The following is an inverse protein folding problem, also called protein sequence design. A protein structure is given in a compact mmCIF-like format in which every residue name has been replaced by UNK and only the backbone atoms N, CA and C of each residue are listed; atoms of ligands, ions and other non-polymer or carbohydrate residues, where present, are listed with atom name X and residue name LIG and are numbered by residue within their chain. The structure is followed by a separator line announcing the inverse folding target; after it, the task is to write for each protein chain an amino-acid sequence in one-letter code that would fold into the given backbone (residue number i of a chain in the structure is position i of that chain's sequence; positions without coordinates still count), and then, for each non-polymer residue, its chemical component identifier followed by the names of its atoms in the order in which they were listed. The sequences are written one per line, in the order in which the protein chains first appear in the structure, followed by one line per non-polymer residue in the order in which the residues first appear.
data_IF_763303150064
#
_entry.id   IF_763303150064
#
_cell.length_a   1.000
_cell.length_b   1.000
_cell.length_c   1.000
_cell.angle_alpha   90.00
_cell.angle_beta   90.00
_cell.angle_gamma   90.00
#
_symmetry.space_group_name_H-M   'P 1'
#
loop_
_entity.id
_entity.type
_entity.pdbx_description
1 polymer ?
#
# COMPACT_ATOMS: atom_id res chain seq x y z
N UNK A 1 -24.37 45.13 33.74
CA UNK A 1 -23.76 44.86 32.39
C UNK A 1 -22.33 43.73 32.28
N UNK A 2 -22.19 43.42 33.53
CA UNK A 2 -21.02 42.36 33.56
C UNK A 2 -21.59 40.91 33.49
N UNK A 3 -22.85 40.51 33.59
CA UNK A 3 -23.41 38.94 33.43
C UNK A 3 -23.50 38.91 31.93
N UNK A 4 -23.33 39.75 31.01
CA UNK A 4 -24.07 39.16 29.77
C UNK A 4 -22.64 39.06 28.93
N UNK A 5 -21.27 39.69 29.70
CA UNK A 5 -20.55 39.76 29.07
C UNK A 5 -19.60 38.49 29.37
N UNK A 6 -19.98 37.62 30.70
CA UNK A 6 -19.87 36.30 31.11
C UNK A 6 -20.65 35.32 30.45
N UNK A 7 -21.63 35.44 30.14
CA UNK A 7 -22.10 34.37 29.56
C UNK A 7 -21.66 34.39 27.64
N UNK A 8 -21.23 35.33 27.17
CA UNK A 8 -21.23 35.01 25.63
C UNK A 8 -19.80 34.75 25.63
N UNK A 9 -18.77 35.58 26.83
CA UNK A 9 -17.20 34.32 26.79
C UNK A 9 -17.15 33.06 27.13
N UNK A 10 -18.36 32.83 28.01
CA UNK A 10 -18.30 31.22 27.99
C UNK A 10 -18.76 30.00 27.02
N UNK A 11 -20.07 30.42 26.10
CA UNK A 11 -20.52 30.35 25.20
C UNK A 11 -19.22 30.06 23.90
N UNK A 12 -18.96 31.26 23.97
CA UNK A 12 -17.68 31.02 22.95
C UNK A 12 -16.60 29.86 22.94
N UNK A 13 -15.80 29.79 24.45
CA UNK A 13 -15.27 29.44 24.78
C UNK A 13 -15.82 27.69 24.77
N UNK A 14 -16.68 27.55 24.82
CA UNK A 14 -17.35 26.19 24.73
C UNK A 14 -17.47 25.51 23.16
N UNK A 15 -17.97 26.43 22.35
CA UNK A 15 -17.86 26.42 20.94
C UNK A 15 -16.14 26.25 20.71
N UNK A 16 -15.90 27.00 20.78
CA UNK A 16 -14.04 26.48 20.56
C UNK A 16 -13.59 25.43 20.65
N UNK A 17 -14.33 24.74 21.90
CA UNK A 17 -13.32 23.29 22.53
C UNK A 17 -14.15 22.44 22.26
N UNK A 18 -15.33 22.75 21.57
CA UNK A 18 -15.81 21.41 21.00
C UNK A 18 -15.70 21.36 18.95
N UNK A 19 -15.46 22.70 18.76
CA UNK A 19 -15.07 22.60 17.19
C UNK A 19 -13.67 22.31 17.21
N UNK A 20 -12.55 22.13 17.87
CA UNK A 20 -11.06 21.67 18.01
C UNK A 20 -11.36 20.22 18.60
N UNK A 21 -11.86 19.82 18.92
CA UNK A 21 -12.51 18.12 19.21
C UNK A 21 -12.83 17.44 18.03
N UNK A 22 -14.06 18.59 17.55
CA UNK A 22 -14.78 17.64 16.17
C UNK A 22 -13.77 17.53 14.90
N UNK A 23 -12.95 18.34 14.58
CA UNK A 23 -12.40 18.16 13.95
C UNK A 23 -11.16 17.25 13.63
N UNK A 24 -10.50 16.85 14.75
CA UNK A 24 -9.27 15.74 14.66
C UNK A 24 -10.12 14.46 14.85
N UNK A 25 -11.02 14.30 15.00
CA UNK A 25 -12.02 12.81 14.73
C UNK A 25 -12.55 12.84 13.99
N UNK A 26 -13.22 13.82 12.92
CA UNK A 26 -13.59 14.20 12.39
C UNK A 26 -12.81 13.44 10.88
N UNK A 27 -11.45 13.97 11.22
CA UNK A 27 -10.07 13.60 10.05
C UNK A 27 -9.94 12.13 10.86
N UNK A 28 -9.69 11.80 11.69
CA UNK A 28 -9.60 10.46 11.95
C UNK A 28 -10.72 9.49 11.78
N UNK A 29 -12.00 9.67 11.81
CA UNK A 29 -12.96 8.83 10.89
C UNK A 29 -12.60 8.63 9.39
N UNK A 30 -12.28 10.28 8.66
CA UNK A 30 -12.40 9.93 7.41
C UNK A 30 -11.00 9.09 7.06
N UNK A 31 -9.72 9.36 7.88
CA UNK A 31 -8.85 8.84 7.67
C UNK A 31 -8.53 6.89 8.09
N UNK A 32 -9.34 6.75 8.74
CA UNK A 32 -9.74 5.23 9.14
C UNK A 32 -11.16 4.94 8.14
N UNK A 33 -11.72 5.69 7.45
CA UNK A 33 -12.60 4.74 6.64
C UNK A 33 -11.88 5.18 5.07
N UNK A 34 -10.82 5.83 4.95
CA UNK A 34 -10.34 6.00 3.46
C UNK A 34 -8.97 4.79 3.90
N UNK A 35 -8.35 4.62 4.64
CA UNK A 35 -7.20 3.38 5.51
C UNK A 35 -8.21 1.91 5.37
N UNK A 36 -9.64 1.99 5.72
CA UNK A 36 -9.82 0.22 5.38
C UNK A 36 -10.49 0.20 4.08
N UNK A 37 -11.43 0.95 3.43
CA UNK A 37 -11.33 0.99 2.11
C UNK A 37 -10.07 0.60 1.35
N UNK A 38 -9.09 1.62 1.26
CA UNK A 38 -7.99 1.15 0.65
C UNK A 38 -7.73 -0.53 0.81
N UNK A 39 -7.39 -0.95 2.31
CA UNK A 39 -7.13 -1.85 2.57
C UNK A 39 -8.34 -3.22 1.91
N UNK A 40 -9.48 -2.92 2.14
CA UNK A 40 -10.53 -3.49 1.69
C UNK A 40 -10.44 -3.96 0.65
N UNK A 41 -10.37 -2.79 -0.67
CA UNK A 41 -10.13 -3.08 -2.07
C UNK A 41 -9.16 -3.98 -2.55
N UNK A 42 -7.88 -3.84 -1.61
CA UNK A 42 -6.94 -4.39 -1.71
C UNK A 42 -7.42 -6.43 -1.07
N UNK A 43 -8.29 -6.32 -0.09
CA UNK A 43 -8.54 -8.00 0.66
C UNK A 43 -9.32 -8.87 -0.67
N UNK A 44 -9.96 -8.32 -1.44
CA UNK A 44 -10.80 -8.76 -2.71
C UNK A 44 -10.01 -9.96 -3.62
N UNK A 45 -9.04 -9.49 -3.71
CA UNK A 45 -7.78 -9.72 -4.70
C UNK A 45 -6.73 -11.12 -3.95
N UNK A 46 -6.96 -11.16 -2.73
CA UNK A 46 -6.28 -11.68 -1.10
C UNK A 46 -7.25 -12.99 -1.55
N UNK A 47 -8.65 -12.61 -1.58
CA UNK A 47 -9.54 -13.73 -1.19
C UNK A 47 -9.53 -15.35 -2.26
N UNK A 48 -8.74 -14.88 -3.10
CA UNK A 48 -8.98 -15.64 -4.74
C UNK A 48 -7.53 -15.19 -5.05
N UNK A 49 -6.22 -15.20 -4.52
CA UNK A 49 -5.26 -15.00 -4.83
C UNK A 49 -4.65 -16.76 -5.54
N UNK A 50 -4.51 -17.47 -4.77
CA UNK A 50 -3.40 -18.45 -5.48
C UNK A 50 -4.34 -18.80 -6.92
N UNK A 51 -5.82 -19.29 -6.96
CA UNK A 51 -6.62 -19.30 -8.18
C UNK A 51 -6.59 -18.30 -9.35
N UNK A 52 -6.70 -16.93 -9.22
CA UNK A 52 -5.99 -15.68 -9.86
C UNK A 52 -4.68 -16.00 -10.27
N UNK A 53 -3.75 -15.96 -9.46
CA UNK A 53 -2.33 -15.86 -10.08
C UNK A 53 -2.25 -17.62 -10.99
N UNK A 54 -2.53 -18.32 -10.68
CA UNK A 54 -2.35 -19.39 -11.18
C UNK A 54 -3.15 -19.71 -12.07
N UNK A 55 -4.52 -19.53 -12.15
CA UNK A 55 -5.01 -19.69 -13.30
C UNK A 55 -5.03 -18.36 -14.64
N UNK A 56 -4.52 -17.60 -14.33
CA UNK A 56 -3.88 -16.87 -15.38
C UNK A 56 -2.96 -16.89 -16.11
N UNK A 57 -2.26 -17.21 -17.27
CA UNK A 57 -1.13 -17.16 -18.08
C UNK A 57 -0.53 -16.31 -18.20
N UNK A 58 0.61 -16.53 -17.82
CA UNK A 58 2.06 -15.15 -17.58
C UNK A 58 2.19 -14.45 -16.15
N UNK A 59 1.03 -14.83 -15.56
CA UNK A 59 0.97 -13.89 -14.39
C UNK A 59 1.47 -15.14 -13.10
N UNK A 60 2.20 -14.03 -12.09
CA UNK A 60 2.72 -15.26 -11.05
C UNK A 60 2.76 -14.36 -9.65
N UNK A 61 2.88 -15.00 -8.37
CA UNK A 61 3.14 -14.16 -6.99
C UNK A 61 3.77 -15.23 -6.48
N UNK A 62 4.90 -14.22 -5.65
CA UNK A 62 5.91 -14.87 -4.91
C UNK A 62 6.07 -14.25 -3.61
N UNK A 63 6.54 -15.44 -2.67
CA UNK A 63 6.51 -14.92 -1.47
C UNK A 63 7.63 -15.41 -1.24
N UNK A 64 8.75 -14.52 0.03
CA UNK A 64 10.16 -14.69 0.53
C UNK A 64 9.74 -15.20 1.63
N UNK A 65 10.19 -16.15 2.24
CA UNK A 65 10.06 -16.75 3.50
C UNK A 65 11.70 -17.01 4.53
N UNK A 66 11.39 -16.66 5.55
CA UNK A 66 12.40 -16.67 6.59
C UNK A 66 11.77 -18.49 7.60
N UNK A 67 12.72 -18.62 7.35
CA UNK A 67 11.88 -20.00 8.76
C UNK A 67 10.82 -20.66 8.17
N UNK A 68 9.57 -20.67 9.46
CA UNK A 68 8.07 -20.22 8.85
C UNK A 68 7.58 -19.45 8.47
N UNK A 69 8.21 -18.21 8.15
CA UNK A 69 7.58 -17.59 8.07
C UNK A 69 7.47 -16.45 6.94
N UNK A 70 6.42 -16.15 6.35
CA UNK A 70 6.03 -15.07 5.52
C UNK A 70 6.76 -13.35 5.57
N UNK A 71 7.98 -13.11 4.98
CA UNK A 71 8.31 -11.92 5.48
C UNK A 71 8.42 -10.55 4.10
N UNK A 72 7.98 -11.38 3.08
CA UNK A 72 7.83 -9.94 2.10
C UNK A 72 7.17 -10.84 0.33
N UNK A 73 6.63 -10.42 -0.09
CA UNK A 73 5.46 -10.77 -1.49
C UNK A 73 5.79 -9.69 -2.47
N UNK A 74 5.71 -10.70 -3.51
CA UNK A 74 5.58 -9.71 -5.06
C UNK A 74 4.70 -10.42 -6.01
N UNK A 75 4.52 -9.26 -6.40
CA UNK A 75 3.36 -9.83 -7.89
C UNK A 75 3.67 -9.64 -9.03
N UNK A 76 3.30 -10.18 -10.47
CA UNK A 76 3.37 -10.37 -11.52
C UNK A 76 1.88 -10.24 -12.28
N UNK A 77 1.19 -9.20 -12.98
CA UNK A 77 0.07 -9.63 -13.42
C UNK A 77 0.21 -9.60 -15.11
N UNK A 78 -0.06 -10.34 -15.45
CA UNK A 78 0.16 -9.91 -17.04
C UNK A 78 -1.11 -9.29 -17.76
N UNK A 79 -0.63 -8.20 -18.23
CA UNK A 79 -1.65 -7.40 -18.65
C UNK A 79 -2.12 -7.46 -20.26
N UNK A 80 -0.82 -7.72 -20.53
CA UNK A 80 -0.90 -8.08 -22.14
C UNK A 80 0.39 -8.92 -22.92
N UNK A 81 0.47 -9.28 -23.77
CA UNK A 81 1.56 -10.22 -24.18
C UNK A 81 3.10 -9.41 -24.09
N UNK A 82 3.01 -7.94 -23.91
CA UNK A 82 4.32 -7.12 -23.53
C UNK A 82 4.13 -6.48 -22.35
N UNK A 83 3.68 -6.72 -21.69
CA UNK A 83 3.01 -5.99 -20.69
C UNK A 83 3.13 -6.29 -19.21
N UNK A 84 3.78 -5.99 -18.40
CA UNK A 84 3.49 -6.54 -16.99
C UNK A 84 3.13 -5.64 -16.23
N UNK A 85 2.48 -6.14 -15.16
CA UNK A 85 2.11 -5.09 -14.12
C UNK A 85 2.53 -5.53 -12.86
N UNK A 86 3.86 -4.63 -11.77
CA UNK A 86 3.80 -5.17 -10.51
C UNK A 86 3.09 -4.63 -9.84
N UNK A 87 2.66 -5.82 -8.90
CA UNK A 87 1.75 -5.50 -7.77
C UNK A 87 2.39 -6.38 -6.42
N UNK A 88 1.71 -6.34 -5.33
CA UNK A 88 1.99 -6.37 -3.99
C UNK A 88 3.23 -7.20 -3.63
N UNK A 89 4.14 -5.69 -3.75
CA UNK A 89 5.29 -5.39 -3.50
C UNK A 89 5.69 -5.25 -2.02
N UNK A 90 6.08 -6.16 -1.03
CA UNK A 90 5.90 -5.62 -0.02
C UNK A 90 7.20 -6.42 0.95
N UNK A 91 7.51 -5.87 2.29
CA UNK A 91 8.89 -6.78 2.88
C UNK A 91 8.33 -5.76 4.27
N UNK A 92 8.33 -6.90 5.30
CA UNK A 92 7.65 -6.64 6.63
C UNK A 92 9.25 -5.49 7.07
N UNK A 93 8.59 -5.04 8.14
CA UNK A 93 9.48 -4.02 8.35
C UNK A 93 10.66 -4.37 8.96
N UNK A 94 10.76 -5.34 9.79
CA UNK A 94 11.72 -6.26 10.52
C UNK A 94 13.04 -6.68 9.71
N UNK A 95 12.61 -7.16 8.32
CA UNK A 95 13.30 -7.66 6.88
C UNK A 95 13.73 -7.06 5.90
N UNK A 96 13.70 -5.68 6.20
CA UNK A 96 14.00 -4.80 5.57
C UNK A 96 15.07 -4.27 5.31
N UNK A 97 15.81 -3.27 4.25
CA UNK A 97 17.34 -3.41 4.18
C UNK A 97 18.60 -4.63 4.65
N UNK A 98 17.74 -5.94 4.49
CA UNK A 98 18.17 -7.08 4.52
C UNK A 98 18.67 -7.82 2.57
N UNK A 99 17.96 -6.87 1.66
CA UNK A 99 18.11 -7.20 0.31
C UNK A 99 16.59 -8.34 -0.27
N UNK A 100 16.01 -8.52 1.09
CA UNK A 100 14.70 -9.18 0.74
C UNK A 100 13.76 -8.69 -0.90
N UNK A 101 13.88 -7.33 -0.69
CA UNK A 101 12.98 -6.97 -1.86
C UNK A 101 13.67 -6.87 -3.08
N UNK A 102 15.00 -6.25 -2.74
CA UNK A 102 15.99 -6.99 -4.46
C UNK A 102 16.09 -8.22 -4.48
N UNK A 103 15.60 -9.37 -3.87
CA UNK A 103 15.84 -10.60 -4.38
C UNK A 103 14.78 -11.22 -5.12
N UNK A 104 13.33 -10.36 -4.57
CA UNK A 104 11.61 -10.52 -4.90
C UNK A 104 12.08 -9.78 -6.16
N UNK A 105 12.26 -8.79 -6.51
CA UNK A 105 12.59 -7.75 -8.27
C UNK A 105 13.57 -8.26 -8.75
N UNK A 106 14.68 -8.95 -8.69
CA UNK A 106 15.03 -9.64 -9.31
C UNK A 106 14.87 -10.89 -9.86
N UNK A 107 13.61 -11.68 -8.96
CA UNK A 107 13.01 -12.69 -9.05
C UNK A 107 11.61 -12.64 -10.50
N UNK A 108 11.23 -11.05 -10.16
CA UNK A 108 10.36 -10.63 -11.00
C UNK A 108 10.61 -10.31 -12.52
N UNK A 109 11.81 -9.82 -12.52
CA UNK A 109 12.67 -9.46 -13.70
C UNK A 109 12.80 -10.39 -14.04
N UNK A 110 13.72 -11.82 -13.43
CA UNK A 110 13.98 -13.02 -14.53
C UNK A 110 12.75 -13.54 -15.08
N UNK A 111 11.73 -13.78 -14.61
CA UNK A 111 10.46 -13.89 -15.20
C UNK A 111 9.47 -13.51 -16.37
N UNK A 112 9.75 -11.97 -16.28
CA UNK A 112 9.74 -10.93 -17.29
C UNK A 112 9.92 -11.42 -18.08
N UNK A 113 11.30 -11.17 -18.37
CA UNK A 113 12.45 -11.26 -19.75
C UNK A 113 12.35 -12.94 -19.86
N UNK A 114 12.42 -14.14 -19.52
CA UNK A 114 11.63 -14.92 -19.48
C UNK A 114 10.21 -15.30 -20.69
N UNK A 115 9.62 -14.28 -20.08
CA UNK A 115 7.95 -14.40 -20.81
C UNK A 115 8.09 -13.02 -22.05
N UNK A 116 9.14 -12.62 -22.07
CA UNK A 116 8.97 -11.70 -23.50
C UNK A 116 8.61 -10.29 -23.07
N UNK A 117 8.20 -10.14 -21.82
CA UNK A 117 7.60 -8.48 -21.71
C UNK A 117 8.99 -7.62 -21.91
N UNK A 118 8.46 -6.82 -22.88
CA UNK A 118 9.34 -5.62 -23.14
C UNK A 118 8.60 -4.11 -22.27
N UNK A 119 7.85 -3.83 -21.01
CA UNK A 119 7.15 -3.20 -20.82
C UNK A 119 6.94 -3.64 -19.01
N UNK A 120 7.70 -3.18 -17.78
CA UNK A 120 6.97 -2.93 -16.74
C UNK A 120 6.08 -1.78 -16.19
N UNK A 121 4.98 -1.86 -15.95
CA UNK A 121 4.32 -0.85 -14.83
C UNK A 121 4.26 -1.14 -13.74
N UNK A 122 3.68 -0.10 -12.74
CA UNK A 122 3.75 -0.25 -11.42
C UNK A 122 2.87 1.32 -11.27
N UNK A 123 1.89 0.60 -9.97
CA UNK A 123 1.42 2.19 -9.10
C UNK A 123 1.97 2.15 -7.89
N UNK A 124 2.46 3.19 -7.63
CA UNK A 124 2.64 3.97 -6.26
C UNK A 124 2.30 4.96 -5.90
N UNK A 125 2.03 4.96 -4.51
CA UNK A 125 1.92 6.30 -3.57
C UNK A 125 3.31 7.23 -2.96
N UNK A 126 3.09 8.41 -3.45
CA UNK A 126 4.46 8.67 -2.34
C UNK A 126 4.60 8.65 -0.62
N UNK A 127 3.20 7.97 -0.40
CA UNK A 127 3.29 7.47 0.88
C UNK A 127 3.93 6.73 1.51
N UNK A 128 4.89 5.93 0.41
CA UNK A 128 5.46 4.87 0.87
C UNK A 128 7.40 5.04 0.27
N UNK A 129 7.93 6.09 1.18
CA UNK A 129 9.22 6.28 0.37
C UNK A 129 10.28 4.99 0.55
N UNK A 130 9.72 3.41 0.85
CA UNK A 130 10.75 2.76 0.71
C UNK A 130 10.61 1.72 -0.39
N UNK A 131 9.15 1.70 -1.05
CA UNK A 131 9.17 1.33 -1.97
C UNK A 131 9.09 2.38 -3.50
N UNK A 132 9.43 3.48 -3.25
CA UNK A 132 10.02 4.42 -4.33
C UNK A 132 11.23 4.31 -4.47
N UNK A 133 11.97 4.50 -3.11
CA UNK A 133 13.69 4.37 -3.36
C UNK A 133 13.91 2.86 -3.91
N UNK A 134 13.13 1.71 -3.87
CA UNK A 134 13.37 0.11 -4.23
C UNK A 134 13.21 0.43 -6.08
N UNK A 135 11.75 0.94 -6.34
CA UNK A 135 11.78 1.49 -7.62
C UNK A 135 12.70 2.10 -8.44
N UNK A 136 12.93 3.38 -8.10
CA UNK A 136 13.75 4.12 -8.33
C UNK A 136 15.49 3.48 -8.60
N UNK A 137 16.28 2.65 -7.42
CA UNK A 137 16.91 1.71 -7.74
C UNK A 137 16.92 0.79 -9.14
N UNK A 138 15.65 0.05 -9.53
CA UNK A 138 15.42 -0.76 -10.19
C UNK A 138 15.00 0.58 -11.78
N UNK A 139 15.38 1.65 -12.26
CA UNK A 139 15.08 2.57 -13.36
C UNK A 139 13.79 2.88 -13.41
N UNK A 140 12.57 3.01 -12.76
CA UNK A 140 11.29 3.49 -12.84
C UNK A 140 11.31 5.19 -11.93
#
# INVERSE_FOLDING_TARGET
MTIFHAVTNSVLISVVLTATLSLPTAWGLIYCSFYGLYVRSRRRELDHLYSYYNGKAGSKFWVAVCGEKIVGTVALDRVSDTVAELKWMSVLPEYRRRGVGTRLMKRFEGFCRSERVRKIRLHTSRIQPEALRLYQKWGF
#
